data_IF_899619392857
#
_entry.id   IF_899619392857
#
_cell.length_a   1.000
_cell.length_b   1.000
_cell.length_c   1.000
_cell.angle_alpha   90.00
_cell.angle_beta   90.00
_cell.angle_gamma   90.00
#
_symmetry.space_group_name_H-M   'P 1'
#
loop_
_entity.id
_entity.type
_entity.pdbx_description
1 polymer ?
#
# COMPACT_ATOMS: atom_id res chain seq x y z
N UNK A 1 2.05 -1.48 -1.82
CA UNK A 1 0.99 -1.57 -2.68
C UNK A 1 -0.06 -0.92 -1.78
N UNK A 2 -0.75 -1.57 -0.43
CA UNK A 2 -1.59 -1.24 0.39
C UNK A 2 -1.75 0.09 0.98
N UNK A 3 -0.06 1.11 1.26
CA UNK A 3 -0.39 2.28 1.68
C UNK A 3 -1.41 3.38 1.12
N UNK A 4 -1.26 3.46 0.07
CA UNK A 4 -2.33 4.35 -0.58
C UNK A 4 -3.74 4.21 -0.55
N UNK A 5 -4.18 3.04 -0.06
CA UNK A 5 -5.31 2.47 0.23
C UNK A 5 -5.65 2.57 1.70
N UNK A 6 -4.77 2.08 2.12
CA UNK A 6 -4.92 2.10 4.28
C UNK A 6 -5.01 3.81 4.53
N UNK A 7 -4.99 4.37 3.93
CA UNK A 7 -4.19 5.87 4.73
C UNK A 7 -5.66 6.94 4.32
N UNK A 8 -6.84 6.70 3.51
CA UNK A 8 -8.10 6.58 3.46
C UNK A 8 -8.81 5.82 3.87
N UNK A 9 -8.88 5.20 4.62
CA UNK A 9 -10.04 4.03 5.50
C UNK A 9 -10.91 3.41 4.54
N UNK A 10 -10.69 2.87 3.55
CA UNK A 10 -11.72 2.62 2.19
C UNK A 10 -12.60 2.50 2.84
N UNK A 11 -14.08 2.12 2.60
CA UNK A 11 -15.57 1.32 2.84
C UNK A 11 -15.32 -0.09 2.42
N UNK A 12 -16.09 -0.64 2.51
CA UNK A 12 -16.12 -2.33 2.44
C UNK A 12 -16.61 -2.22 1.18
N UNK A 13 -16.36 -3.09 0.12
CA UNK A 13 -16.24 -3.28 -1.07
C UNK A 13 -16.30 -4.61 -1.37
N UNK A 14 -16.94 -5.20 -2.51
CA UNK A 14 -16.39 -6.67 -2.88
C UNK A 14 -16.33 -6.18 -4.57
N UNK A 15 -16.10 -5.55 -5.46
CA UNK A 15 -15.66 -5.51 -6.53
C UNK A 15 -15.19 -3.97 -6.31
N UNK A 16 -13.86 -3.47 -6.88
CA UNK A 16 -13.59 -2.02 -7.09
C UNK A 16 -14.40 -1.26 -8.03
N UNK A 17 -14.58 -1.66 -9.16
CA UNK A 17 -15.92 -1.59 -9.96
C UNK A 17 -17.37 -0.14 -9.40
N UNK A 18 -17.21 -0.68 -8.00
CA UNK A 18 -18.57 -0.50 -7.24
C UNK A 18 -18.25 0.72 -6.60
N UNK A 19 -16.85 1.47 -6.23
CA UNK A 19 -16.38 2.50 -5.32
C UNK A 19 -16.22 3.90 -6.10
N UNK A 20 -16.21 4.62 -5.12
CA UNK A 20 -16.68 5.94 -5.02
C UNK A 20 -15.45 6.41 -5.82
N UNK A 21 -15.37 6.91 -7.22
CA UNK A 21 -14.90 7.78 -8.47
C UNK A 21 -13.50 8.20 -6.95
N UNK A 22 -13.87 9.33 -6.14
CA UNK A 22 -13.41 10.10 -5.97
C UNK A 22 -12.31 9.51 -4.66
N UNK A 23 -12.41 7.95 -4.12
CA UNK A 23 -11.95 7.65 -3.55
C UNK A 23 -10.57 6.54 -4.50
N UNK A 24 -10.98 6.14 -5.64
CA UNK A 24 -10.24 5.62 -6.80
C UNK A 24 -9.30 6.54 -6.85
N UNK A 25 -9.66 7.85 -7.44
CA UNK A 25 -8.94 8.73 -7.95
C UNK A 25 -7.70 8.86 -6.75
N UNK A 26 -8.08 8.88 -5.41
CA UNK A 26 -7.31 9.58 -4.59
C UNK A 26 -6.44 8.45 -4.55
N UNK A 27 -6.63 7.35 -4.13
CA UNK A 27 -5.68 6.03 -3.92
C UNK A 27 -4.78 6.27 -5.13
N UNK A 28 -5.06 6.44 -6.24
CA UNK A 28 -4.42 6.38 -7.34
C UNK A 28 -3.18 7.62 -7.42
N UNK A 29 -3.59 8.86 -7.18
CA UNK A 29 -2.84 9.95 -7.06
C UNK A 29 -1.53 9.66 -5.83
N UNK A 30 -2.20 9.05 -4.91
CA UNK A 30 -0.91 8.61 -3.99
C UNK A 30 -0.10 7.16 -4.12
N UNK A 31 -0.27 6.44 -5.11
CA UNK A 31 0.25 5.68 -5.44
C UNK A 31 1.44 6.11 -6.27
N UNK A 32 0.88 7.21 -7.79
CA UNK A 32 1.85 8.09 -7.95
C UNK A 32 2.94 8.46 -7.16
N UNK A 33 2.29 9.21 -6.16
CA UNK A 33 3.26 10.09 -5.27
C UNK A 33 4.12 9.62 -4.37
N UNK A 34 3.49 8.08 -4.05
CA UNK A 34 4.56 7.24 -3.10
C UNK A 34 5.22 6.27 -4.27
N UNK A 35 5.15 6.25 -5.51
CA UNK A 35 5.69 5.19 -6.29
C UNK A 35 6.95 5.60 -6.91
N UNK A 36 7.78 4.53 -7.66
CA UNK A 36 8.69 4.65 -8.09
C UNK A 36 9.53 5.87 -9.10
N UNK A 37 8.42 6.58 -9.88
CA UNK A 37 8.24 7.77 -10.59
C UNK A 37 8.05 8.91 -10.03
N UNK A 38 7.40 8.91 -8.69
CA UNK A 38 7.54 10.45 -8.22
C UNK A 38 8.79 11.51 -8.63
N UNK A 39 9.60 10.98 -8.46
CA UNK A 39 11.25 11.47 -8.64
C UNK A 39 10.92 12.43 -10.73
N UNK A 40 10.16 11.83 -11.18
CA UNK A 40 10.03 12.36 -12.68
C UNK A 40 8.83 13.47 -12.81
N UNK A 41 8.30 13.52 -12.03
CA UNK A 41 7.16 14.70 -11.69
C UNK A 41 7.86 16.16 -11.82
N UNK A 42 6.96 16.95 -12.73
CA UNK A 42 7.41 18.03 -12.56
C UNK A 42 6.62 18.57 -11.46
N UNK A 43 7.29 20.42 -10.98
CA UNK A 43 6.46 20.92 -10.01
C UNK A 43 5.72 22.51 -11.00
N UNK A 44 4.36 22.82 -10.82
CA UNK A 44 4.03 23.97 -11.17
C UNK A 44 4.78 25.19 -10.48
N UNK A 45 4.57 26.52 -10.98
CA UNK A 45 4.82 27.76 -10.09
C UNK A 45 4.14 27.80 -9.13
N UNK A 46 3.59 26.88 -8.70
CA UNK A 46 2.90 27.01 -6.75
C UNK A 46 3.64 26.11 -5.91
N UNK A 47 4.43 25.03 -6.93
CA UNK A 47 5.22 24.02 -6.07
C UNK A 47 3.96 22.89 -5.82
N UNK A 48 3.05 22.69 -6.86
CA UNK A 48 2.42 21.63 -6.96
C UNK A 48 3.20 20.66 -7.79
N UNK A 49 2.98 19.09 -7.12
CA UNK A 49 3.45 18.12 -8.44
C UNK A 49 1.93 18.42 -9.35
N UNK A 50 2.98 18.09 -10.96
CA UNK A 50 2.09 17.52 -11.97
C UNK A 50 1.98 16.27 -12.31
N UNK A 51 0.61 15.56 -12.06
CA UNK A 51 0.70 13.85 -12.34
C UNK A 51 0.51 13.83 -13.74
N UNK A 52 0.83 13.55 -14.50
CA UNK A 52 0.16 13.15 -15.92
C UNK A 52 -1.52 12.16 -15.56
N UNK A 53 -2.90 12.13 -16.46
CA UNK A 53 -3.76 11.43 -15.99
C UNK A 53 -3.44 10.00 -16.32
N UNK A 54 -2.73 10.01 -17.43
CA UNK A 54 -2.26 8.25 -17.49
C UNK A 54 -1.29 8.02 -16.53
N UNK A 55 -0.76 8.47 -15.75
CA UNK A 55 -0.28 8.11 -15.05
C UNK A 55 -1.17 7.52 -13.64
N UNK A 56 -1.95 8.14 -13.54
CA UNK A 56 -3.25 7.79 -12.48
C UNK A 56 -3.94 6.55 -12.87
N UNK A 57 -4.30 6.77 -14.22
CA UNK A 57 -5.02 5.74 -14.77
C UNK A 57 -4.20 4.57 -14.54
N UNK A 58 -2.60 4.62 -14.77
CA UNK A 58 -2.06 3.41 -15.20
C UNK A 58 -1.91 2.12 -13.42
N UNK A 59 -1.47 3.61 -12.22
CA UNK A 59 -2.08 3.30 -11.21
C UNK A 59 -3.25 2.73 -10.73
N UNK A 60 -4.52 3.26 -10.81
CA UNK A 60 -5.78 2.88 -11.01
C UNK A 60 -5.91 1.23 -11.18
N UNK A 61 -5.49 0.81 -12.43
CA UNK A 61 -5.32 -0.27 -12.95
C UNK A 61 -4.51 -1.32 -12.08
N UNK A 62 -2.97 -0.62 -11.68
CA UNK A 62 -2.40 -1.45 -10.97
C UNK A 62 -2.97 -2.18 -9.39
N UNK A 63 -3.69 -1.31 -8.71
CA UNK A 63 -4.20 -1.16 -7.73
C UNK A 63 -5.38 -1.96 -7.37
N UNK A 64 -6.43 -1.52 -8.84
CA UNK A 64 -7.45 -2.05 -8.46
C UNK A 64 -8.15 -2.99 -9.81
N UNK A 65 -7.35 -3.38 -10.49
CA UNK A 65 -7.35 -4.09 -11.53
C UNK A 65 -8.23 -3.21 -12.90
N UNK A 66 -7.61 -4.50 -14.22
CA UNK A 66 -7.45 -4.36 -15.55
C UNK A 66 -9.33 -3.22 -16.00
N UNK A 67 -10.19 -3.47 -15.43
CA UNK A 67 -11.61 -2.96 -15.56
C UNK A 67 -11.56 -2.02 -15.07
N UNK A 68 -11.13 -1.53 -14.34
CA UNK A 68 -11.18 0.05 -13.71
C UNK A 68 -11.02 1.24 -14.39
N UNK A 69 -12.04 1.96 -14.74
CA UNK A 69 -12.16 3.41 -15.59
C UNK A 69 -12.16 4.34 -14.48
N UNK A 70 -11.57 5.56 -14.13
CA UNK A 70 -11.25 6.58 -13.82
C UNK A 70 -12.43 8.01 -14.32
N UNK A 71 -13.08 8.48 -14.04
CA UNK A 71 -13.42 9.92 -14.02
C UNK A 71 -12.69 10.82 -13.74
N UNK A 72 -12.01 11.42 -14.31
CA UNK A 72 -11.02 12.80 -14.30
C UNK A 72 -11.84 13.37 -13.48
N UNK A 73 -11.57 14.37 -12.73
CA UNK A 73 -12.20 15.42 -11.63
C UNK A 73 -10.98 16.17 -10.38
N UNK A 74 -11.52 17.38 -10.53
CA UNK A 74 -10.91 18.06 -9.49
C UNK A 74 -11.80 17.12 -8.20
N UNK A 75 -10.25 17.06 -7.04
CA UNK A 75 -11.10 15.97 -5.79
C UNK A 75 -10.83 17.09 -4.57
N UNK A 76 -11.02 16.59 -3.29
CA UNK A 76 -10.71 17.26 -2.09
C UNK A 76 -11.03 19.04 -2.17
N UNK A 77 -10.84 19.19 -0.81
CA UNK A 77 -11.20 20.69 -0.50
C UNK A 77 -10.45 21.71 -1.23
N UNK A 78 -10.76 22.54 -1.20
CA UNK A 78 -10.41 24.09 -1.81
C UNK A 78 -8.83 24.38 -1.24
N UNK A 79 -8.46 24.12 -0.26
CA UNK A 79 -7.06 24.32 0.40
C UNK A 79 -6.25 22.98 -0.30
N UNK A 80 -6.65 22.34 -0.21
CA UNK A 80 -5.82 21.06 -0.46
C UNK A 80 -6.47 20.04 -1.49
N UNK A 81 -6.90 20.56 -2.45
CA UNK A 81 -7.55 20.10 -3.80
C UNK A 81 -6.56 19.59 -4.74
N UNK A 82 -6.80 18.31 -4.97
CA UNK A 82 -6.50 17.81 -6.03
C UNK A 82 -6.55 18.34 -7.38
N UNK A 83 -6.28 19.15 -7.78
CA UNK A 83 -6.81 19.94 -9.31
C UNK A 83 -6.68 19.01 -10.38
N UNK A 84 -7.59 19.05 -11.53
CA UNK A 84 -7.81 18.02 -12.51
C UNK A 84 -7.59 19.42 -13.46
N UNK A 85 -6.31 19.82 -14.59
CA UNK A 85 -6.10 20.84 -15.80
C UNK A 85 -6.79 19.42 -17.04
N UNK A 86 -7.55 20.18 -17.20
CA UNK A 86 -8.25 19.18 -18.25
C UNK A 86 -7.78 19.94 -19.58
N UNK A 87 -6.86 20.79 -20.11
CA UNK A 87 -6.30 20.83 -21.43
C UNK A 87 -4.77 20.76 -21.47
N UNK A 88 -4.24 19.61 -20.51
CA UNK A 88 -3.02 19.46 -20.28
C UNK A 88 -3.07 17.77 -19.78
N UNK A 89 -4.67 17.53 -19.52
CA UNK A 89 -4.61 16.47 -19.20
C UNK A 89 -4.30 15.97 -17.72
N UNK A 90 -3.61 16.28 -16.93
CA UNK A 90 -2.81 16.47 -15.35
C UNK A 90 -3.13 16.93 -14.07
N UNK A 91 -2.78 16.77 -13.10
CA UNK A 91 -3.82 16.79 -12.08
C UNK A 91 -2.17 18.07 -11.13
N UNK A 92 -2.83 18.81 -10.81
CA UNK A 92 -1.45 19.52 -9.92
C UNK A 92 -1.93 19.28 -8.64
N UNK A 93 -0.85 18.56 -7.57
CA UNK A 93 -1.09 17.82 -6.72
C UNK A 93 -0.08 18.54 -5.07
N UNK A 94 -0.84 19.45 -4.29
CA UNK A 94 -0.36 19.96 -3.39
C UNK A 94 1.00 18.56 -2.60
N UNK A 95 1.57 19.30 -2.33
CA UNK A 95 3.20 18.77 -1.05
C UNK A 95 2.30 18.90 -0.17
N UNK A 96 1.95 17.81 0.61
CA UNK A 96 1.43 18.02 2.28
C UNK A 96 1.90 16.87 2.83
N UNK A 97 1.93 16.96 4.06
CA UNK A 97 2.69 15.97 4.99
C UNK A 97 2.28 15.02 5.13
N UNK A 98 2.85 13.65 5.71
CA UNK A 98 2.22 12.24 5.58
C UNK A 98 1.86 12.10 7.09
N UNK A 99 1.26 13.21 7.77
CA UNK A 99 0.82 13.00 9.31
C UNK A 99 -0.13 12.76 9.29
N UNK A 100 -0.44 11.74 10.64
CA UNK A 100 -2.18 11.46 10.90
C UNK A 100 -2.99 10.42 10.26
N UNK A 101 -2.28 9.76 9.19
CA UNK A 101 -2.56 8.44 8.73
C UNK A 101 -1.96 7.09 9.23
N UNK A 102 -3.14 6.24 9.18
CA UNK A 102 -2.96 4.60 9.74
C UNK A 102 -1.65 4.12 8.90
N UNK A 103 -0.68 3.52 9.28
CA UNK A 103 -0.15 2.57 8.60
C UNK A 103 -0.78 0.62 8.88
N UNK A 104 -0.43 0.55 7.77
CA UNK A 104 -0.85 -0.81 7.62
C UNK A 104 -0.04 -1.50 8.11
N UNK A 105 -0.21 -2.64 8.93
CA UNK A 105 0.34 -4.11 9.52
C UNK A 105 -0.10 -5.23 8.89
N UNK A 106 0.53 -6.20 8.11
CA UNK A 106 0.35 -7.36 7.84
C UNK A 106 0.04 -8.41 8.73
N UNK A 107 -0.75 -8.83 9.26
CA UNK A 107 -0.96 -9.79 10.48
C UNK A 107 -1.35 -11.17 9.76
N UNK A 108 -1.68 -11.46 8.81
CA UNK A 108 -1.99 -12.94 8.29
C UNK A 108 -1.64 -12.71 6.66
N UNK A 109 -1.66 -13.66 5.92
CA UNK A 109 -1.49 -14.05 4.51
C UNK A 109 -1.87 -15.53 4.61
N UNK A 110 -2.93 -15.53 3.38
CA UNK A 110 -3.33 -16.72 3.00
C UNK A 110 -3.52 -16.73 1.71
N UNK A 111 -2.32 -17.36 0.81
CA UNK A 111 -2.67 -17.71 -0.58
C UNK A 111 -3.52 -18.78 -1.01
N UNK A 112 -3.91 -18.64 -2.21
CA UNK A 112 -4.68 -19.40 -3.03
C UNK A 112 -4.19 -19.69 -4.33
N UNK A 113 -4.63 -20.25 -5.31
CA UNK A 113 -4.38 -20.65 -6.70
C UNK A 113 -4.21 -19.28 -7.11
N UNK A 114 -5.41 -18.26 -7.02
CA UNK A 114 -5.54 -16.82 -8.03
C UNK A 114 -5.56 -16.02 -7.17
N UNK A 115 -5.92 -16.16 -6.07
CA UNK A 115 -6.01 -14.88 -5.22
C UNK A 115 -4.86 -15.00 -3.79
N UNK A 116 -4.79 -14.02 -3.01
CA UNK A 116 -4.44 -13.87 -1.61
C UNK A 116 -5.12 -13.07 -0.64
N UNK A 117 -5.55 -13.53 0.48
CA UNK A 117 -5.91 -12.60 1.59
C UNK A 117 -5.41 -12.21 2.54
N UNK A 118 -5.09 -10.96 2.70
CA UNK A 118 -4.86 -10.15 4.07
C UNK A 118 -5.36 -9.87 4.99
N UNK A 119 -5.12 -10.21 6.16
CA UNK A 119 -5.68 -9.49 7.23
C UNK A 119 -4.54 -8.30 7.91
N UNK A 120 -4.98 -6.84 7.72
CA UNK A 120 -4.20 -6.22 8.00
C UNK A 120 -4.85 -5.56 8.96
N UNK A 121 -3.90 -4.95 10.00
CA UNK A 121 -4.44 -4.39 10.89
C UNK A 121 -3.95 -2.61 10.72
N UNK A 122 -4.30 -1.83 11.15
CA UNK A 122 -4.27 -0.42 10.91
C UNK A 122 -3.59 0.36 12.44
N UNK A 123 -2.71 0.48 12.03
CA UNK A 123 -1.99 1.10 13.39
C UNK A 123 -1.98 2.78 13.26
N UNK A 124 -2.92 3.28 14.37
CA UNK A 124 -2.60 4.94 13.95
C UNK A 124 -1.56 5.54 14.50
N UNK A 125 -1.31 6.56 13.82
CA UNK A 125 -0.20 7.64 14.38
C UNK A 125 0.22 7.80 15.78
N UNK A 126 1.09 7.19 15.60
CA UNK A 126 2.07 7.72 16.87
C UNK A 126 1.99 9.32 17.41
N UNK A 127 1.08 9.08 18.62
CA UNK A 127 1.32 10.67 19.34
C UNK A 127 1.59 10.06 20.67
N UNK A 128 2.44 11.80 21.37
CA UNK A 128 2.95 11.37 22.64
C UNK A 128 2.27 10.82 23.84
N UNK A 129 0.94 11.21 23.51
CA UNK A 129 -0.09 10.50 24.35
C UNK A 129 -0.40 8.77 24.66
N UNK A 130 -0.18 8.74 23.54
CA UNK A 130 -0.27 6.89 23.38
C UNK A 130 0.86 5.91 22.84
N UNK A 131 1.76 6.13 23.49
CA UNK A 131 2.53 5.79 23.73
C UNK A 131 2.66 4.63 24.68
N UNK A 132 2.94 3.15 24.10
CA UNK A 132 2.90 1.95 24.69
C UNK A 132 3.74 1.67 24.69
N UNK A 133 4.32 0.52 25.67
CA UNK A 133 5.53 -0.03 25.51
C UNK A 133 5.28 -1.43 25.92
N UNK A 134 5.75 -2.73 25.58
CA UNK A 134 5.62 -4.09 25.71
C UNK A 134 6.42 -4.46 26.89
N UNK A 135 6.41 -5.60 27.64
CA UNK A 135 6.94 -5.71 28.34
C UNK A 135 8.70 -5.85 28.42
N UNK A 136 8.80 -6.02 27.41
CA UNK A 136 10.39 -5.55 27.30
C UNK A 136 11.06 -4.28 26.57
N UNK A 137 10.08 -3.42 26.95
CA UNK A 137 10.67 -2.22 26.42
C UNK A 137 10.77 -1.71 25.15
N UNK A 138 9.88 -2.38 24.16
CA UNK A 138 9.86 -2.05 22.96
C UNK A 138 8.28 -1.28 23.11
N UNK A 139 8.49 -0.49 21.49
CA UNK A 139 7.14 0.32 21.42
C UNK A 139 5.83 -0.65 21.00
N UNK A 140 5.24 -0.32 21.41
CA UNK A 140 3.71 -1.73 21.36
C UNK A 140 2.72 -0.42 19.85
N UNK A 141 3.02 -1.11 18.60
CA UNK A 141 2.00 -0.32 17.78
C UNK A 141 0.77 -1.22 17.79
N UNK A 142 0.16 -1.19 18.20
CA UNK A 142 -1.34 -1.78 18.42
C UNK A 142 -2.23 -1.47 17.52
N UNK A 143 -2.85 -1.97 16.51
CA UNK A 143 -3.74 -1.74 15.47
C UNK A 143 -5.20 -1.50 15.78
N UNK A 144 -5.83 0.09 15.68
CA UNK A 144 -7.09 -0.19 16.46
C UNK A 144 -8.33 -0.90 15.44
N UNK A 145 -8.34 -1.29 14.16
CA UNK A 145 -8.94 -1.88 13.97
C UNK A 145 -8.39 -2.69 13.11
N UNK A 146 -9.12 -3.94 11.99
CA UNK A 146 -8.54 -5.35 11.55
C UNK A 146 -9.39 -5.41 9.92
N UNK A 147 -8.95 -5.14 8.85
CA UNK A 147 -9.73 -5.53 7.81
C UNK A 147 -9.09 -6.45 6.79
N UNK A 148 -9.99 -7.12 6.37
CA UNK A 148 -9.58 -8.31 4.43
C UNK A 148 -9.47 -7.77 3.99
N UNK A 149 -8.58 -7.72 3.19
CA UNK A 149 -8.07 -7.75 1.85
C UNK A 149 -7.80 -8.64 0.75
N UNK A 150 -9.01 -9.02 -0.17
CA UNK A 150 -8.29 -9.40 -0.83
C UNK A 150 -8.00 -9.17 -2.20
N UNK A 151 -7.19 -9.99 -2.22
CA UNK A 151 -6.16 -9.54 -3.50
C UNK A 151 -6.16 -10.58 -4.77
N UNK A 152 -6.20 -10.55 -6.41
CA UNK A 152 -6.44 -10.95 -7.10
C UNK A 152 -5.34 -11.14 -7.76
N UNK A 153 -5.18 -12.39 -8.56
CA UNK A 153 -3.68 -12.07 -9.60
C UNK A 153 -4.50 -11.56 -10.79
N UNK A 154 -3.13 -10.96 -11.33
CA UNK A 154 -3.11 -10.26 -12.59
C UNK A 154 -1.88 -10.59 -13.61
N UNK A 155 -1.66 -11.74 -14.38
CA UNK A 155 -0.46 -12.14 -14.46
C UNK A 155 0.62 -12.55 -13.36
N UNK A 156 1.79 -11.78 -13.21
CA UNK A 156 2.41 -11.55 -12.24
C UNK A 156 2.13 -11.05 -10.87
N UNK A 157 1.62 -10.25 -11.19
CA UNK A 157 1.30 -8.85 -10.05
C UNK A 157 -0.11 -9.72 -9.50
N UNK A 158 -0.71 -8.58 -8.31
CA UNK A 158 -2.24 -8.90 -7.53
C UNK A 158 -2.22 -7.10 -7.05
N UNK A 159 -3.93 -7.47 -7.61
CA UNK A 159 -4.66 -6.36 -8.03
C UNK A 159 -5.65 -6.53 -6.28
N UNK A 160 -6.27 -5.22 -5.69
CA UNK A 160 -7.44 -5.63 -5.05
C UNK A 160 -8.61 -5.63 -5.28
N UNK A 161 -8.99 -6.41 -5.25
CA UNK A 161 -10.50 -6.96 -5.30
C UNK A 161 -11.73 -6.40 -4.49
N UNK A 162 -11.51 -6.65 -3.25
CA UNK A 162 -12.29 -6.90 -1.92
C UNK A 162 -11.54 -6.31 -0.73
N UNK A 163 -12.34 -5.05 -0.20
CA UNK A 163 -11.84 -5.15 1.56
C UNK A 163 -13.36 -4.98 2.16
N UNK A 164 -12.91 -5.27 3.27
CA UNK A 164 -13.83 -6.27 4.55
C UNK A 164 -13.76 -5.83 5.99
N UNK A 165 -14.40 -4.98 6.73
CA UNK A 165 -14.04 -5.21 8.24
C UNK A 165 -14.03 -6.08 8.58
N UNK A 166 -12.98 -6.33 9.62
CA UNK A 166 -13.51 -7.43 10.52
C UNK A 166 -13.78 -7.22 12.09
N UNK A 167 -15.30 -7.54 12.52
CA UNK A 167 -15.42 -7.24 13.81
C UNK A 167 -14.74 -7.51 14.65
N UNK A 168 -14.14 -6.79 15.85
CA UNK A 168 -13.63 -7.21 16.51
C UNK A 168 -14.09 -8.91 17.70
N UNK A 169 -15.34 -9.02 17.53
CA UNK A 169 -15.61 -10.29 18.08
C UNK A 169 -14.83 -11.57 17.87
N UNK A 170 -14.98 -11.36 16.16
CA UNK A 170 -13.85 -12.23 15.26
C UNK A 170 -12.30 -12.84 15.67
N UNK A 171 -11.81 -11.83 16.10
CA UNK A 171 -10.13 -11.71 16.32
C UNK A 171 -10.28 -12.42 17.62
N UNK A 172 -10.86 -12.66 18.70
CA UNK A 172 -10.91 -13.19 20.32
C UNK A 172 -10.98 -14.35 20.40
N UNK A 173 -11.49 -15.29 19.69
CA UNK A 173 -11.18 -16.72 19.23
C UNK A 173 -10.48 -17.59 18.72
N UNK A 174 -9.69 -16.78 17.85
CA UNK A 174 -8.75 -17.68 16.90
C UNK A 174 -7.41 -17.64 17.17
N UNK A 175 -6.66 -18.43 18.49
CA UNK A 175 -5.40 -18.95 18.43
C UNK A 175 -4.73 -18.81 16.97
N UNK A 176 -3.67 -17.26 17.44
CA UNK A 176 -3.03 -17.53 15.83
C UNK A 176 -1.57 -18.42 16.04
N UNK A 177 -2.16 -19.43 15.02
CA UNK A 177 -0.92 -20.34 15.21
C UNK A 177 -0.23 -19.81 14.14
N UNK A 178 0.74 -18.95 15.10
CA UNK A 178 2.23 -18.59 14.41
C UNK A 178 3.14 -19.67 13.50
N UNK A 179 2.10 -20.21 12.64
CA UNK A 179 2.95 -21.10 11.43
C UNK A 179 4.50 -20.38 11.16
N UNK A 180 5.34 -20.55 11.72
CA UNK A 180 6.60 -20.44 11.40
C UNK A 180 6.45 -20.00 9.50
N UNK A 181 7.00 -18.70 9.74
CA UNK A 181 7.67 -18.57 8.39
C UNK A 181 9.24 -18.85 8.02
N UNK A 182 9.27 -20.20 7.45
CA UNK A 182 10.22 -20.56 7.12
C UNK A 182 11.06 -19.09 6.29
N UNK A 183 12.50 -19.18 7.41
CA UNK A 183 13.50 -18.21 7.13
C UNK A 183 13.90 -18.58 5.30
N UNK A 184 13.74 -17.41 4.83
CA UNK A 184 14.32 -17.23 3.50
C UNK A 184 15.84 -17.37 3.68
N UNK A 185 16.44 -18.91 3.75
CA UNK A 185 18.04 -19.04 3.58
C UNK A 185 18.67 -17.47 2.78
N UNK A 186 19.01 -17.13 3.27
CA UNK A 186 20.10 -15.90 2.46
C UNK A 186 21.08 -17.25 1.92
N UNK A 187 21.30 -17.17 0.61
CA UNK A 187 22.00 -17.51 -0.72
C UNK A 187 23.35 -17.10 0.27
N UNK A 188 24.58 -17.67 0.46
CA UNK A 188 25.55 -17.07 1.23
C UNK A 188 26.76 -17.14 -0.34
N UNK A 189 27.60 -16.51 -0.69
CA UNK A 189 28.31 -17.07 -2.25
C UNK A 189 29.52 -17.89 -1.99
N UNK A 190 29.41 -18.86 -2.63
CA UNK A 190 30.56 -20.13 -2.00
C UNK A 190 31.80 -19.70 -2.56
N UNK A 191 32.76 -19.47 -1.84
CA UNK A 191 34.16 -19.12 -1.62
C UNK A 191 34.65 -20.47 -2.72
N UNK A 192 35.06 -19.93 -3.80
CA UNK A 192 35.97 -21.26 -4.22
C UNK A 192 37.67 -21.02 -3.80
N UNK A 193 37.46 -21.96 -3.14
CA UNK A 193 38.95 -22.03 -2.28
C UNK A 193 39.84 -23.53 -4.03
N UNK A 194 40.65 -22.25 -4.82
CA UNK A 194 41.57 -23.00 -5.72
C UNK A 194 42.90 -23.18 -4.41
N UNK A 195 43.22 -24.65 -4.84
CA UNK A 195 43.91 -25.44 -4.26
C UNK A 195 45.18 -25.38 -5.13
N UNK A 196 46.28 -24.37 -4.95
CA UNK A 196 47.52 -24.69 -6.20
C UNK A 196 48.51 -25.58 -4.99
N UNK A 197 48.71 -26.49 -5.62
CA UNK A 197 50.06 -27.80 -4.77
C UNK A 197 50.72 -27.33 -5.91
N UNK A 198 51.96 -26.81 -5.17
CA UNK A 198 53.24 -26.60 -6.14
C UNK A 198 54.17 -27.43 -5.59
N UNK A 199 54.71 -28.45 -5.54
CA UNK A 199 56.01 -29.14 -5.26
C UNK A 199 57.45 -28.38 -6.06
N UNK A 200 58.49 -28.00 -5.85
CA UNK A 200 59.77 -28.37 -6.45
C UNK A 200 60.54 -29.06 -6.02
N UNK A 201 61.51 -29.85 -6.72
CA UNK A 201 62.75 -30.55 -6.27
C UNK A 201 63.54 -30.20 -5.39
#
# INVERSE_FOLDING_TARGET
>A
MLLPVVMFDPPDFTDPATCDNEFLLQSSLWACMLGERRGSYEFDEYGRMVIPAADVDAQAVSLFGPNIKLEHMTIGDMENAYQYDSDIASYHVPIIAMTGFATPSVEKIVMKQDSCQLTVGYVPPTTVLSINYDSKGNLEETPSKYMLYELRKNGKDFYLYSVTTIMNDSVSGTEFNTGTVGRVDTLTPSDSQGSGNTQAP
#
